data_IF_009357831174
#
_entry.id   IF_009357831174
#
_cell.length_a   1.000
_cell.length_b   1.000
_cell.length_c   1.000
_cell.angle_alpha   90.00
_cell.angle_beta   90.00
_cell.angle_gamma   90.00
#
_symmetry.space_group_name_H-M   'P 1'
#
loop_
_entity.id
_entity.type
_entity.pdbx_description
1 polymer ?
#
# COMPACT_ATOMS: atom_id res chain seq x y z
N UNK A 1 32.28 -42.27 52.37
CA UNK A 1 32.64 -41.15 51.47
C UNK A 1 32.30 -41.02 50.24
N UNK A 2 31.86 -39.86 49.52
CA UNK A 2 31.91 -40.08 47.98
C UNK A 2 30.76 -39.94 47.21
N UNK A 3 29.39 -39.96 47.20
CA UNK A 3 28.72 -39.67 45.96
C UNK A 3 29.70 -39.08 44.67
N UNK A 4 29.16 -39.54 43.56
CA UNK A 4 28.88 -38.21 42.45
C UNK A 4 27.47 -38.42 42.01
N UNK A 5 26.84 -37.04 42.19
CA UNK A 5 25.56 -37.03 41.12
C UNK A 5 25.90 -36.41 39.89
N UNK A 6 25.64 -37.33 39.23
CA UNK A 6 25.28 -37.19 37.48
C UNK A 6 24.40 -36.08 36.81
N UNK A 7 24.45 -34.72 36.82
CA UNK A 7 23.25 -33.91 36.56
C UNK A 7 22.96 -34.44 34.46
N UNK A 8 21.51 -35.38 34.94
CA UNK A 8 21.01 -35.15 34.03
C UNK A 8 20.78 -33.79 33.28
N UNK A 9 21.20 -33.00 32.15
CA UNK A 9 21.07 -31.82 31.61
C UNK A 9 19.30 -31.87 30.99
N UNK A 10 18.47 -32.03 31.11
CA UNK A 10 17.47 -32.14 30.67
C UNK A 10 17.09 -31.00 29.23
N UNK A 11 17.67 -30.96 28.25
CA UNK A 11 17.63 -30.07 27.15
C UNK A 11 16.06 -29.93 26.83
N UNK A 12 15.52 -29.16 27.62
CA UNK A 12 14.05 -28.74 26.83
C UNK A 12 14.61 -27.61 26.07
N UNK A 13 14.21 -28.68 24.76
CA UNK A 13 14.24 -27.61 23.79
C UNK A 13 13.11 -26.66 23.58
N UNK A 14 13.01 -25.82 24.02
CA UNK A 14 11.72 -24.69 23.51
C UNK A 14 11.57 -24.79 22.64
N UNK A 15 10.27 -25.69 22.12
CA UNK A 15 10.03 -25.11 20.92
C UNK A 15 8.94 -23.91 20.88
N UNK A 16 9.81 -22.99 20.72
CA UNK A 16 9.29 -21.53 20.36
C UNK A 16 8.63 -21.83 19.08
N UNK A 17 7.13 -21.54 19.55
CA UNK A 17 6.02 -21.39 18.39
C UNK A 17 6.70 -20.35 17.46
N UNK A 18 7.14 -20.24 16.16
CA UNK A 18 7.54 -19.41 15.35
C UNK A 18 5.91 -18.78 14.87
N UNK A 19 5.94 -17.57 15.84
CA UNK A 19 5.27 -16.72 15.03
C UNK A 19 5.53 -16.25 13.26
N UNK A 20 4.97 -17.51 12.86
CA UNK A 20 4.45 -16.77 11.45
C UNK A 20 3.31 -16.20 11.67
N UNK A 21 3.40 -15.17 11.61
CA UNK A 21 2.43 -13.65 11.23
C UNK A 21 1.99 -15.05 10.50
N UNK A 22 0.73 -15.51 10.23
CA UNK A 22 0.01 -15.59 9.29
C UNK A 22 -0.31 -14.29 8.54
N UNK A 23 0.36 -13.96 7.45
CA UNK A 23 -0.10 -13.25 6.31
C UNK A 23 -1.49 -13.46 6.55
N UNK A 24 -2.37 -13.29 6.24
CA UNK A 24 -3.70 -12.72 5.83
C UNK A 24 -4.19 -13.13 4.34
N UNK A 25 -4.01 -14.47 3.73
CA UNK A 25 -4.26 -14.66 1.91
C UNK A 25 -4.71 -13.04 1.44
N UNK A 26 -4.37 -12.74 0.36
CA UNK A 26 -5.15 -11.75 -0.06
C UNK A 26 -6.24 -12.99 -1.12
N UNK A 27 -7.49 -12.61 -1.17
CA UNK A 27 -8.25 -13.09 -1.96
C UNK A 27 -7.91 -13.17 -3.32
N UNK A 28 -8.15 -14.20 -4.08
CA UNK A 28 -8.33 -14.55 -5.27
C UNK A 28 -8.55 -13.36 -6.34
N UNK A 29 -9.82 -12.68 -5.98
CA UNK A 29 -10.38 -11.83 -6.86
C UNK A 29 -10.01 -10.35 -6.42
N UNK A 30 -8.89 -9.93 -5.43
CA UNK A 30 -8.73 -9.41 -5.38
C UNK A 30 -7.67 -8.59 -5.19
N UNK A 31 -7.15 -7.14 -4.84
CA UNK A 31 -5.84 -7.17 -4.78
C UNK A 31 -5.43 -6.14 -3.65
N UNK A 32 -4.38 -6.32 -2.99
CA UNK A 32 -3.63 -5.68 -1.81
C UNK A 32 -3.45 -3.86 -1.81
N UNK A 33 -3.97 -2.83 -1.70
CA UNK A 33 -3.14 -1.80 -2.13
C UNK A 33 -2.33 -1.12 -0.60
N UNK A 34 -1.44 -0.58 -1.01
CA UNK A 34 -0.52 0.59 -0.04
C UNK A 34 -0.42 1.43 -0.35
N UNK A 35 -0.85 2.58 0.63
CA UNK A 35 0.01 4.20 0.22
C UNK A 35 1.31 3.93 1.30
N UNK A 36 2.28 5.01 0.88
CA UNK A 36 3.41 4.68 1.28
C UNK A 36 3.52 6.44 1.77
N UNK A 37 3.95 7.53 2.58
CA UNK A 37 4.41 8.49 2.46
C UNK A 37 3.61 8.98 2.46
N UNK A 38 3.41 10.59 3.01
CA UNK A 38 2.43 11.82 3.70
C UNK A 38 1.64 11.96 3.03
N UNK A 39 0.59 10.80 2.63
CA UNK A 39 -1.00 11.77 1.78
C UNK A 39 -1.60 11.92 2.77
N UNK A 40 -1.99 13.36 2.20
CA UNK A 40 -3.41 13.32 3.19
C UNK A 40 -4.80 12.74 2.60
N UNK A 41 -5.01 12.54 1.31
CA UNK A 41 -6.18 12.12 0.75
C UNK A 41 -5.34 11.09 -0.43
N UNK A 42 -6.84 10.01 -0.48
CA UNK A 42 -6.49 8.87 -1.14
C UNK A 42 -8.15 8.68 -2.19
N UNK A 43 -8.36 9.01 -3.09
CA UNK A 43 -10.02 8.59 -3.52
C UNK A 43 -9.65 7.21 -4.15
N UNK A 44 -10.06 6.11 -4.14
CA UNK A 44 -10.22 5.09 -5.67
C UNK A 44 -11.67 4.17 -5.75
N UNK A 45 -11.94 4.21 -6.72
CA UNK A 45 -12.77 3.58 -7.51
C UNK A 45 -12.97 2.76 -8.35
N UNK A 46 -14.08 2.41 -8.95
CA UNK A 46 -13.56 1.16 -10.36
C UNK A 46 -15.07 1.81 -11.53
N UNK A 47 -15.74 2.40 -11.05
CA UNK A 47 -16.67 3.08 -11.77
C UNK A 47 -16.44 4.07 -12.70
N UNK A 48 -15.42 4.18 -13.00
CA UNK A 48 -15.06 5.14 -14.14
C UNK A 48 -14.58 6.22 -13.31
N UNK A 49 -13.99 7.23 -14.60
CA UNK A 49 -13.16 8.70 -13.87
C UNK A 49 -14.01 9.61 -13.02
N UNK A 50 -15.33 8.98 -13.34
CA UNK A 50 -16.25 9.92 -12.49
C UNK A 50 -17.37 9.20 -11.79
N UNK A 51 -16.67 8.10 -11.63
CA UNK A 51 -17.68 7.63 -11.02
C UNK A 51 -17.37 7.38 -9.17
N UNK A 52 -18.28 6.65 -8.38
CA UNK A 52 -18.17 6.74 -7.32
C UNK A 52 -16.77 6.03 -6.98
N UNK A 53 -16.25 6.96 -5.61
CA UNK A 53 -14.77 6.44 -5.07
C UNK A 53 -15.27 6.55 -3.53
N UNK A 54 -14.70 5.38 -3.19
CA UNK A 54 -14.01 5.26 -1.39
C UNK A 54 -13.15 6.23 -1.02
N UNK A 55 -13.05 7.06 -0.05
CA UNK A 55 -12.10 8.28 0.15
C UNK A 55 -11.42 7.51 1.28
N UNK A 56 -10.17 7.89 1.49
CA UNK A 56 -9.36 7.65 2.68
C UNK A 56 -8.75 8.91 3.10
N UNK A 57 -9.14 9.25 4.22
CA UNK A 57 -8.29 10.09 4.48
C UNK A 57 -7.01 9.89 5.01
N UNK A 58 -5.41 10.46 5.50
CA UNK A 58 -4.39 9.64 5.88
C UNK A 58 -4.22 9.06 5.68
N UNK A 59 -3.97 7.96 4.46
CA UNK A 59 -3.93 6.79 4.53
C UNK A 59 -2.43 6.53 4.58
N UNK A 60 -2.01 7.16 5.17
CA UNK A 60 -0.12 6.54 5.53
C UNK A 60 -0.08 5.21 6.18
N UNK A 61 0.76 4.03 6.02
CA UNK A 61 0.72 2.84 6.33
C UNK A 61 -0.98 2.07 6.30
N UNK A 62 -1.52 2.37 5.77
CA UNK A 62 -2.73 1.92 5.39
C UNK A 62 -2.79 1.14 4.20
N UNK A 63 -3.48 -0.02 4.27
CA UNK A 63 -3.19 -1.33 3.30
C UNK A 63 -5.27 -1.72 3.39
N UNK A 64 -5.32 -1.74 1.90
CA UNK A 64 -6.96 -2.17 1.97
C UNK A 64 -7.17 -2.74 0.33
N UNK A 65 -8.31 -3.78 0.34
CA UNK A 65 -8.45 -4.54 -0.62
C UNK A 65 -9.05 -3.64 -1.51
N UNK A 66 -8.90 -4.10 -3.53
CA UNK A 66 -9.89 -3.83 -4.38
C UNK A 66 -10.39 -4.73 -5.14
N UNK A 67 -11.18 -4.86 -5.68
CA UNK A 67 -11.59 -5.49 -6.96
C UNK A 67 -9.99 -5.98 -7.69
N UNK A 68 -9.72 -6.73 -8.54
CA UNK A 68 -9.08 -6.96 -9.47
C UNK A 68 -9.56 -6.94 -10.84
N UNK A 69 -8.77 -6.94 -11.58
CA UNK A 69 -8.85 -6.99 -13.44
C UNK A 69 -9.78 -6.35 -13.58
N UNK A 70 -9.98 -5.33 -13.40
CA UNK A 70 -10.73 -3.89 -13.93
C UNK A 70 -9.95 -2.18 -13.39
N UNK A 71 -10.03 -1.51 -14.59
CA UNK A 71 -9.23 -0.29 -14.22
C UNK A 71 -10.12 0.02 -13.03
N UNK A 72 -9.04 0.75 -12.10
CA UNK A 72 -9.29 1.71 -11.02
C UNK A 72 -8.72 2.65 -11.12
N UNK A 73 -9.55 3.61 -11.15
CA UNK A 73 -8.84 5.36 -10.77
C UNK A 73 -9.23 5.71 -9.55
N UNK A 74 -8.24 6.64 -9.81
CA UNK A 74 -7.67 6.94 -8.40
C UNK A 74 -7.37 8.27 -7.98
N UNK A 75 -7.58 9.41 -7.35
CA UNK A 75 -6.92 10.32 -6.88
C UNK A 75 -6.16 10.68 -5.35
N UNK A 76 -4.74 11.43 -5.61
CA UNK A 76 -4.28 11.20 -4.42
C UNK A 76 -3.92 12.41 -4.47
N UNK A 77 -3.95 12.99 -2.86
CA UNK A 77 -3.37 14.63 -2.62
C UNK A 77 -2.75 14.56 -1.61
N UNK A 78 -1.30 14.96 -1.37
CA UNK A 78 -0.66 15.90 0.00
C UNK A 78 -0.34 17.31 -0.03
N UNK A 79 -0.43 17.80 1.47
CA UNK A 79 0.23 18.74 1.72
C UNK A 79 1.55 18.84 2.51
N UNK A 80 2.76 20.18 1.96
CA UNK A 80 3.47 19.57 2.58
C UNK A 80 3.61 21.21 3.28
N UNK A 81 3.94 21.51 4.59
CA UNK A 81 3.88 22.54 5.41
C UNK A 81 5.69 22.54 5.52
N UNK A 82 5.82 24.14 4.58
CA UNK A 82 6.76 24.70 4.87
C UNK A 82 6.70 25.90 5.52
N UNK A 83 8.26 26.73 6.40
CA UNK A 83 8.42 27.75 6.67
C UNK A 83 7.40 29.04 6.27
N UNK A 84 7.54 29.18 4.69
CA UNK A 84 6.88 30.12 3.69
C UNK A 84 5.71 29.74 3.30
N UNK A 85 5.13 28.56 3.14
CA UNK A 85 4.47 28.25 2.36
C UNK A 85 3.67 26.73 2.72
N UNK A 86 2.32 26.44 2.31
CA UNK A 86 1.92 25.35 2.06
C UNK A 86 2.72 24.92 0.47
N UNK A 87 2.81 23.50 0.34
CA UNK A 87 2.74 22.99 -1.07
C UNK A 87 1.88 21.71 -1.04
N UNK A 88 1.04 21.92 -2.39
CA UNK A 88 0.21 21.38 -2.43
C UNK A 88 0.05 20.25 -3.25
N UNK A 89 0.44 19.12 -3.43
CA UNK A 89 0.72 18.05 -4.77
C UNK A 89 -0.38 16.93 -4.54
N UNK A 90 -0.78 17.10 -5.89
CA UNK A 90 -2.00 16.30 -6.22
C UNK A 90 -2.08 15.93 -7.77
N UNK A 91 -3.05 14.66 -8.08
CA UNK A 91 -2.91 13.89 -9.28
C UNK A 91 -4.05 12.98 -9.40
N UNK A 92 -4.31 12.60 -10.73
CA UNK A 92 -5.32 11.91 -11.48
C UNK A 92 -4.51 10.81 -11.63
N UNK A 93 -4.81 9.05 -11.50
CA UNK A 93 -3.64 8.26 -11.82
C UNK A 93 -5.12 6.89 -12.08
N UNK A 94 -4.34 6.08 -13.06
CA UNK A 94 -5.38 5.07 -12.99
C UNK A 94 -4.19 3.97 -13.11
N UNK A 95 -4.84 2.50 -12.79
CA UNK A 95 -4.64 1.56 -13.09
C UNK A 95 -4.38 0.38 -13.10
N UNK A 96 -4.87 -0.97 -13.42
CA UNK A 96 -5.47 -2.71 -13.57
C UNK A 96 -4.45 -3.19 -12.00
N UNK A 97 -5.60 -3.22 -11.39
CA UNK A 97 -4.71 -4.54 -10.14
C UNK A 97 -4.50 -5.58 -10.83
N UNK A 98 -3.93 -6.58 -10.67
CA UNK A 98 -3.45 -7.69 -10.59
C UNK A 98 -4.07 -8.22 -8.83
N UNK A 99 -4.75 -9.59 -9.16
CA UNK A 99 -5.32 -10.58 -8.66
C UNK A 99 -4.35 -11.27 -7.50
N UNK A 100 -4.21 -11.11 -6.08
CA UNK A 100 -3.47 -11.97 -5.59
C UNK A 100 -2.01 -11.24 -5.35
N UNK A 101 -2.10 -9.81 -5.99
CA UNK A 101 -0.73 -8.94 -5.60
C UNK A 101 -0.80 -7.47 -4.67
N UNK A 102 0.56 -7.32 -4.04
CA UNK A 102 0.60 -6.33 -3.45
C UNK A 102 1.07 -5.36 -4.67
N UNK A 103 -0.02 -3.91 -4.25
CA UNK A 103 0.23 -2.51 -4.83
C UNK A 103 0.72 -1.33 -4.17
N UNK A 104 1.44 -1.10 -4.14
CA UNK A 104 2.64 0.28 -3.12
C UNK A 104 2.39 1.11 -3.84
N UNK A 105 2.13 2.08 -3.74
CA UNK A 105 1.79 3.96 -4.32
C UNK A 105 2.29 4.03 -3.33
N UNK A 106 4.08 4.92 -3.61
CA UNK A 106 4.76 5.40 -3.00
C UNK A 106 5.12 7.23 -3.07
N UNK A 107 4.23 8.25 -2.84
CA UNK A 107 4.11 9.27 -2.40
C UNK A 107 5.61 9.92 -2.16
N UNK A 108 5.77 11.34 -2.47
CA UNK A 108 7.03 11.74 -1.93
C UNK A 108 6.76 13.26 -2.74
N UNK A 109 7.52 14.25 -1.79
CA UNK A 109 8.18 15.27 -2.72
C UNK A 109 9.59 15.73 -2.77
N UNK A 110 9.60 15.86 -4.49
CA UNK A 110 11.21 16.26 -4.08
C UNK A 110 11.80 17.73 -5.12
N UNK A 111 11.76 18.29 -3.76
CA UNK A 111 12.10 19.98 -4.08
C UNK A 111 10.42 19.89 -4.37
N UNK A 112 10.60 21.06 -5.42
CA UNK A 112 8.58 21.58 -5.64
C UNK A 112 7.85 20.64 -6.64
N UNK A 113 8.35 19.59 -6.87
CA UNK A 113 7.49 18.30 -7.62
C UNK A 113 6.85 17.16 -6.90
N UNK A 114 6.02 16.33 -7.29
CA UNK A 114 5.24 15.38 -6.43
C UNK A 114 6.01 14.31 -7.53
N UNK A 115 6.81 12.92 -6.62
CA UNK A 115 6.86 11.72 -7.34
C UNK A 115 5.88 10.84 -6.79
N UNK A 116 4.96 10.23 -8.07
CA UNK A 116 4.67 9.01 -7.38
C UNK A 116 4.75 7.99 -8.06
N UNK A 117 5.82 6.63 -7.48
CA UNK A 117 5.65 5.78 -7.54
C UNK A 117 4.87 4.36 -7.41
N UNK A 118 4.76 3.70 -8.20
CA UNK A 118 3.74 2.32 -8.25
C UNK A 118 4.94 1.05 -8.40
N UNK A 119 4.65 0.73 -7.39
CA UNK A 119 5.54 -0.98 -7.01
C UNK A 119 4.40 -2.20 -7.16
N UNK A 120 4.67 -3.13 -7.64
CA UNK A 120 4.00 -4.39 -7.70
C UNK A 120 4.54 -5.34 -7.30
N UNK A 121 4.02 -6.69 -6.41
CA UNK A 121 5.02 -8.02 -5.98
C UNK A 121 4.08 -8.99 -5.46
N UNK A 122 4.24 -10.04 -5.48
CA UNK A 122 3.96 -11.40 -4.92
C UNK A 122 3.87 -10.94 -2.79
N UNK A 123 2.97 -11.09 -2.02
CA UNK A 123 3.22 -10.99 -0.56
C UNK A 123 4.16 -11.80 -0.16
N UNK A 124 5.21 -10.74 0.53
CA UNK A 124 6.23 -11.28 1.16
C UNK A 124 7.74 -11.40 0.36
N UNK A 125 7.26 -11.32 -1.00
CA UNK A 125 8.30 -10.61 -1.68
C UNK A 125 8.63 -9.45 -1.87
N UNK A 126 10.04 -8.88 -2.70
CA UNK A 126 10.75 -7.82 -2.67
C UNK A 126 9.35 -7.22 -3.85
N UNK A 127 8.84 -6.32 -4.10
CA UNK A 127 8.22 -5.57 -4.96
C UNK A 127 8.75 -4.78 -6.08
N UNK A 128 8.47 -5.02 -7.37
CA UNK A 128 9.15 -4.35 -8.34
C UNK A 128 8.73 -3.11 -8.90
N UNK A 129 9.38 -1.84 -9.61
CA UNK A 129 7.97 -1.02 -10.20
C UNK A 129 7.62 -1.26 -11.13
N UNK A 130 6.61 -0.64 -11.17
CA UNK A 130 5.22 -0.64 -12.10
C UNK A 130 4.96 0.33 -13.11
N UNK A 131 4.85 0.57 -14.63
CA UNK A 131 3.89 1.79 -14.81
C UNK A 131 2.81 1.88 -14.18
N UNK A 132 2.65 3.35 -13.97
CA UNK A 132 1.14 4.02 -13.77
C UNK A 132 0.61 4.77 -14.50
N UNK A 133 -0.50 4.86 -14.82
CA UNK A 133 -1.07 5.62 -15.87
C UNK A 133 -1.16 7.14 -15.37
N UNK A 134 -0.63 8.02 -15.64
CA UNK A 134 -1.40 9.41 -15.40
C UNK A 134 -2.21 9.83 -16.18
N UNK A 135 -3.42 10.19 -15.37
CA UNK A 135 -4.67 10.48 -16.19
C UNK A 135 -4.95 12.40 -16.46
N UNK A 136 -5.47 12.69 -17.42
CA UNK A 136 -5.54 14.11 -17.90
C UNK A 136 -6.53 14.47 -16.79
N UNK A 137 -6.80 15.15 -16.11
CA UNK A 137 -7.65 16.24 -15.18
C UNK A 137 -9.08 16.22 -16.21
N UNK A 138 -10.04 15.65 -15.92
CA UNK A 138 -11.29 15.76 -16.54
C UNK A 138 -12.42 16.73 -15.66
N UNK A 139 -13.42 17.24 -15.83
CA UNK A 139 -14.55 17.70 -15.32
C UNK A 139 -15.58 16.73 -15.50
N UNK A 140 -16.16 16.58 -14.14
CA UNK A 140 -17.28 15.60 -13.97
C UNK A 140 -18.04 16.31 -13.66
N UNK A 141 -18.77 17.86 -14.24
CA UNK A 141 -19.61 18.65 -14.28
C UNK A 141 -20.98 18.45 -15.46
N UNK A 142 -20.57 17.62 -16.34
CA UNK A 142 -21.36 17.41 -17.25
C UNK A 142 -21.62 16.25 -17.83
N UNK A 143 -22.01 15.18 -17.59
CA UNK A 143 -22.58 13.54 -17.34
C UNK A 143 -23.70 13.94 -18.41
#
# INVERSE_FOLDING_TARGET
>A
MNTPATLTLALAATLLPRLAHAQTPIPADRAMVAIVGDAELFNVGQDGYCGERTTINSPSKTKFLIPAGQRSWFFLSSKLHVPVATLTCSGDYSFVPVAGKLHIFRYSFVGENCLLEHFSGDPGKTPEPTELQREKRRSCLVQ
#
